data_IF_529393337297
#
_entry.id   IF_529393337297
#
_cell.length_a   1.000
_cell.length_b   1.000
_cell.length_c   1.000
_cell.angle_alpha   90.00
_cell.angle_beta   90.00
_cell.angle_gamma   90.00
#
_symmetry.space_group_name_H-M   'P 1'
#
loop_
_entity.id
_entity.type
_entity.pdbx_description
1 polymer ?
#
# COMPACT_ATOMS: atom_id res chain seq x y z
N UNK A 1 69.05 14.31 -4.70
CA UNK A 1 67.66 15.74 -4.66
C UNK A 1 66.31 14.54 -5.79
N UNK A 2 65.08 14.74 -4.99
CA UNK A 2 64.61 13.68 -5.38
C UNK A 2 63.19 13.98 -6.52
N UNK A 3 62.15 13.14 -6.08
CA UNK A 3 60.88 13.08 -6.94
C UNK A 3 60.55 13.01 -8.18
N UNK A 4 59.55 12.62 -9.20
CA UNK A 4 58.50 12.15 -8.74
C UNK A 4 58.12 11.29 -10.32
N UNK A 5 57.48 9.86 -9.73
CA UNK A 5 56.34 9.46 -9.55
C UNK A 5 54.94 9.86 -10.49
N UNK A 6 54.51 8.88 -10.76
CA UNK A 6 53.32 8.56 -11.13
C UNK A 6 52.42 9.30 -11.56
N UNK A 7 51.47 9.10 -12.43
CA UNK A 7 50.50 9.05 -13.71
C UNK A 7 49.14 8.22 -13.07
N UNK A 8 48.63 8.55 -11.96
CA UNK A 8 47.44 8.36 -11.94
C UNK A 8 46.67 8.34 -12.90
N UNK A 9 45.91 7.71 -13.58
CA UNK A 9 44.39 8.54 -14.43
C UNK A 9 43.18 7.71 -13.32
N UNK A 10 43.31 8.76 -12.36
CA UNK A 10 41.72 8.15 -11.54
C UNK A 10 40.56 8.95 -12.43
N UNK A 11 39.58 7.71 -12.98
CA UNK A 11 38.29 8.03 -13.94
C UNK A 11 37.30 8.31 -12.73
N UNK A 12 36.88 9.12 -11.74
CA UNK A 12 35.77 9.35 -11.27
C UNK A 12 35.02 10.28 -12.24
N UNK A 13 33.79 9.72 -12.99
CA UNK A 13 32.98 10.51 -13.52
C UNK A 13 32.07 10.56 -12.02
N UNK A 14 32.07 11.48 -11.61
CA UNK A 14 31.34 12.27 -10.62
C UNK A 14 30.58 13.52 -11.04
N UNK A 15 30.01 13.66 -12.30
CA UNK A 15 29.28 14.42 -12.75
C UNK A 15 27.92 14.99 -12.24
N UNK A 16 28.59 16.19 -11.50
CA UNK A 16 27.77 16.80 -10.75
C UNK A 16 26.44 17.35 -11.06
N UNK A 17 25.72 17.29 -12.43
CA UNK A 17 24.97 17.92 -12.96
C UNK A 17 23.67 18.03 -12.09
N UNK A 18 22.78 19.25 -11.40
CA UNK A 18 21.87 19.05 -10.55
C UNK A 18 20.85 18.60 -11.25
N UNK A 19 20.37 17.57 -11.17
CA UNK A 19 19.18 16.66 -11.79
C UNK A 19 17.97 17.71 -12.09
N UNK A 20 17.50 17.31 -13.23
CA UNK A 20 16.13 18.23 -14.05
C UNK A 20 15.14 18.15 -12.99
N UNK A 21 14.30 19.46 -13.11
CA UNK A 21 12.84 19.35 -12.40
C UNK A 21 12.05 18.75 -12.32
N UNK A 22 12.02 17.74 -13.75
CA UNK A 22 11.28 16.42 -13.67
C UNK A 22 11.86 15.14 -13.03
N UNK A 23 12.82 15.23 -13.33
CA UNK A 23 13.66 14.11 -12.31
C UNK A 23 13.56 14.51 -10.96
N UNK A 24 13.61 15.45 -10.47
CA UNK A 24 13.37 15.45 -9.23
C UNK A 24 12.14 15.57 -8.64
N UNK A 25 11.23 15.60 -9.63
CA UNK A 25 9.45 15.40 -9.47
C UNK A 25 9.16 13.76 -9.24
N UNK A 26 9.95 13.35 -10.37
CA UNK A 26 9.95 11.79 -9.96
C UNK A 26 10.37 11.06 -9.07
N UNK A 27 11.84 11.86 -8.63
CA UNK A 27 11.97 11.22 -7.30
C UNK A 27 11.26 11.26 -6.23
N UNK A 28 10.41 12.51 -6.09
CA UNK A 28 9.74 13.09 -4.92
C UNK A 28 8.51 11.98 -4.98
N UNK A 29 7.81 11.46 -5.85
CA UNK A 29 6.73 10.58 -6.05
C UNK A 29 7.21 9.56 -5.87
N UNK A 30 8.25 8.71 -6.51
CA UNK A 30 9.16 7.71 -6.28
C UNK A 30 8.83 7.13 -4.35
N UNK A 31 9.32 8.05 -3.92
CA UNK A 31 9.71 7.95 -2.53
C UNK A 31 8.35 8.56 -2.06
N UNK A 32 7.59 9.20 -2.31
CA UNK A 32 6.32 9.06 -1.57
C UNK A 32 5.45 7.88 -1.90
N UNK A 33 5.26 7.19 -2.77
CA UNK A 33 4.89 5.90 -3.12
C UNK A 33 5.56 4.94 -2.68
N UNK A 34 7.22 5.13 -2.38
CA UNK A 34 7.52 3.92 -1.46
C UNK A 34 7.57 3.82 -0.26
N UNK A 35 7.75 5.05 0.84
CA UNK A 35 7.24 5.22 1.99
C UNK A 35 5.50 4.53 2.39
N UNK A 36 4.83 5.38 1.41
CA UNK A 36 3.20 4.59 1.50
C UNK A 36 3.46 2.97 1.26
N UNK A 37 4.19 1.78 0.37
CA UNK A 37 4.02 1.03 0.37
C UNK A 37 4.35 -0.17 2.09
N UNK A 38 5.76 0.59 2.52
CA UNK A 38 6.61 -0.05 2.87
C UNK A 38 6.00 0.18 4.56
N UNK A 39 5.84 -1.11 4.94
CA UNK A 39 5.07 -1.48 5.87
C UNK A 39 3.68 -1.10 6.06
N UNK A 40 2.73 -1.13 4.86
CA UNK A 40 1.53 -0.75 4.73
C UNK A 40 0.64 -2.27 5.24
N UNK A 41 1.16 -3.35 5.60
CA UNK A 41 0.40 -4.50 6.08
C UNK A 41 0.06 -4.33 7.24
N UNK A 42 1.13 -3.95 8.11
CA UNK A 42 1.37 -3.89 9.48
C UNK A 42 0.34 -2.56 9.73
N UNK A 43 0.21 -1.56 8.85
CA UNK A 43 -0.71 -0.12 9.06
C UNK A 43 -1.91 -0.32 8.90
N UNK A 44 -2.72 -1.48 8.09
CA UNK A 44 -4.03 -1.95 7.33
C UNK A 44 -4.50 -2.89 8.70
N UNK A 45 -3.57 -3.92 9.60
CA UNK A 45 -3.52 -4.27 10.35
C UNK A 45 -4.36 -3.53 12.12
N UNK A 46 -3.02 -2.27 12.10
CA UNK A 46 -3.21 -1.59 12.84
C UNK A 46 -4.75 -0.79 12.75
N UNK A 47 -5.28 -0.60 11.52
CA UNK A 47 -6.49 0.24 11.49
C UNK A 47 -7.62 -0.40 11.56
N UNK A 48 -7.41 -2.21 11.08
CA UNK A 48 -8.46 -3.24 11.54
C UNK A 48 -9.09 -3.51 13.25
N UNK A 49 -7.91 -3.50 13.84
CA UNK A 49 -8.04 -3.37 15.23
C UNK A 49 -8.48 -2.55 16.05
N UNK A 50 -8.21 -1.25 15.68
CA UNK A 50 -8.48 -0.14 16.29
C UNK A 50 -9.64 0.07 16.02
N UNK A 51 -10.18 -0.29 14.64
CA UNK A 51 -11.60 0.24 14.45
C UNK A 51 -12.67 -1.58 15.34
N UNK A 52 -12.53 -2.51 15.43
CA UNK A 52 -12.56 -3.58 16.34
C UNK A 52 -12.78 -3.13 17.82
N UNK A 53 -11.59 -2.47 18.27
CA UNK A 53 -11.67 -1.81 20.35
C UNK A 53 -13.08 -0.66 19.92
N UNK A 54 -12.95 0.01 18.88
CA UNK A 54 -13.61 0.82 18.49
C UNK A 54 -15.16 0.52 18.73
N UNK A 55 -15.69 -0.42 17.98
CA UNK A 55 -16.39 -1.31 18.01
C UNK A 55 -16.95 -1.74 18.85
N UNK A 56 -16.17 -2.49 19.80
CA UNK A 56 -16.33 -3.13 21.00
C UNK A 56 -16.61 -2.61 22.15
N UNK A 57 -15.87 -1.60 22.54
CA UNK A 57 -16.28 -0.33 23.53
C UNK A 57 -16.99 0.35 23.61
N UNK A 58 -17.88 0.55 22.44
CA UNK A 58 -19.05 0.77 22.07
C UNK A 58 -20.68 0.06 22.66
N UNK A 59 -19.97 -1.39 22.10
CA UNK A 59 -21.26 -2.22 22.54
C UNK A 59 -20.99 -2.59 23.97
N UNK A 60 -19.87 -2.62 24.70
CA UNK A 60 -19.43 -2.65 26.12
C UNK A 60 -20.12 -1.09 26.87
N UNK A 61 -19.99 -0.43 26.46
CA UNK A 61 -20.55 1.00 26.88
C UNK A 61 -21.91 1.09 26.84
N UNK A 62 -22.33 0.81 26.05
CA UNK A 62 -23.76 -0.10 25.82
C UNK A 62 -24.85 -1.08 26.70
N UNK A 63 -23.82 -1.80 26.94
CA UNK A 63 -24.30 -2.82 27.55
C UNK A 63 -24.10 -2.60 28.86
N UNK A 64 -22.94 -1.69 29.54
CA UNK A 64 -23.06 -1.01 30.92
C UNK A 64 -24.21 0.12 30.87
N UNK A 65 -24.59 0.71 30.34
CA UNK A 65 -25.60 2.08 30.37
C UNK A 65 -26.96 1.02 30.23
N UNK A 66 -27.26 -0.64 30.30
CA UNK A 66 -28.34 -1.14 30.45
C UNK A 66 -28.28 -1.73 31.15
N UNK A 67 -27.33 -2.49 32.03
CA UNK A 67 -27.26 -3.21 33.26
C UNK A 67 -27.46 -2.88 34.65
N UNK A 68 -28.07 -1.64 34.18
CA UNK A 68 -28.85 -0.44 35.52
C UNK A 68 -30.53 -1.24 34.74
N UNK A 69 -30.57 -2.19 34.38
CA UNK A 69 -31.63 -3.02 34.73
C UNK A 69 -31.70 -4.07 35.10
N UNK A 70 -32.23 -3.87 36.63
CA UNK A 70 -32.29 -4.95 37.56
C UNK A 70 -33.26 -6.22 36.91
N UNK A 71 -32.03 -7.41 37.61
CA UNK A 71 -32.78 -8.73 36.96
C UNK A 71 -34.34 -8.40 37.18
N UNK A 72 -35.27 -9.04 36.41
CA UNK A 72 -36.99 -9.06 36.85
C UNK A 72 -37.11 -9.62 38.14
N UNK A 73 -38.27 -9.02 38.71
CA UNK A 73 -38.51 -9.74 40.06
C UNK A 73 -39.08 -11.08 40.52
N UNK A 74 -40.03 -11.39 38.80
CA UNK A 74 -40.25 -12.76 38.78
C UNK A 74 -39.51 -14.07 38.83
N UNK A 75 -38.33 -13.66 38.60
CA UNK A 75 -37.18 -15.22 38.41
C UNK A 75 -36.60 -14.93 39.76
N UNK A 76 -37.04 -13.95 41.21
CA UNK A 76 -36.87 -14.98 42.08
C UNK A 76 -35.51 -15.56 42.73
N UNK A 77 -35.82 -16.74 43.36
CA UNK A 77 -34.71 -17.81 43.22
C UNK A 77 -33.37 -17.90 42.58
N UNK A 78 -33.81 -17.37 41.16
CA UNK A 78 -32.86 -17.85 40.11
C UNK A 78 -31.61 -16.29 39.96
N UNK A 79 -32.58 -15.06 40.22
CA UNK A 79 -31.24 -14.39 40.54
C UNK A 79 -30.45 -14.19 41.08
N UNK A 80 -29.98 -14.62 41.71
CA UNK A 80 -28.39 -14.88 41.62
C UNK A 80 -27.67 -15.56 40.86
N UNK A 81 -28.41 -16.66 40.22
CA UNK A 81 -27.43 -17.49 39.26
C UNK A 81 -27.37 -16.73 38.36
N UNK A 82 -28.54 -15.55 37.90
CA UNK A 82 -28.50 -14.61 36.88
C UNK A 82 -27.57 -13.80 36.66
N UNK A 83 -26.89 -12.74 38.30
CA UNK A 83 -26.18 -12.04 38.04
C UNK A 83 -24.65 -12.53 38.21
N UNK A 84 -24.47 -13.90 38.65
CA UNK A 84 -23.11 -14.59 38.14
C UNK A 84 -23.11 -14.60 37.40
N UNK A 85 -23.65 -15.23 36.12
CA UNK A 85 -24.03 -15.24 34.58
C UNK A 85 -23.11 -13.66 34.03
N UNK A 86 -23.97 -12.75 34.56
CA UNK A 86 -23.57 -11.43 34.46
C UNK A 86 -22.49 -10.58 34.02
N UNK A 87 -21.98 -10.93 35.82
CA UNK A 87 -20.69 -10.84 36.30
C UNK A 87 -19.42 -11.57 35.14
N UNK A 88 -19.49 -13.26 35.00
CA UNK A 88 -18.52 -13.88 34.12
C UNK A 88 -18.82 -13.11 32.85
N UNK A 89 -19.94 -13.20 31.91
CA UNK A 89 -19.84 -12.48 31.17
C UNK A 89 -19.51 -10.98 30.49
N UNK A 90 -19.57 -10.35 31.70
CA UNK A 90 -18.85 -9.37 32.04
C UNK A 90 -17.34 -8.88 31.81
N UNK A 91 -16.88 -9.72 32.64
CA UNK A 91 -15.24 -10.23 32.64
C UNK A 91 -14.78 -10.63 31.17
N UNK A 92 -15.14 -11.93 30.76
CA UNK A 92 -14.93 -12.18 29.49
C UNK A 92 -15.27 -10.90 28.81
N UNK A 93 -16.05 -10.27 28.44
CA UNK A 93 -16.04 -8.73 27.72
C UNK A 93 -15.10 -8.03 27.66
N UNK A 94 -14.66 -7.69 28.84
CA UNK A 94 -13.50 -6.81 29.09
C UNK A 94 -11.92 -7.45 29.32
N UNK A 95 -11.82 -8.72 28.76
CA UNK A 95 -10.57 -9.65 28.45
C UNK A 95 -10.45 -9.49 26.78
N UNK A 96 -11.45 -9.74 26.49
CA UNK A 96 -11.75 -9.33 24.76
C UNK A 96 -11.05 -8.05 24.18
N UNK A 97 -11.40 -6.91 25.18
CA UNK A 97 -11.70 -5.62 24.71
C UNK A 97 -10.01 -5.47 25.56
N UNK A 98 -9.34 -5.94 26.37
CA UNK A 98 -7.69 -5.96 26.87
C UNK A 98 -6.90 -6.53 26.02
N UNK A 99 -6.78 -7.71 25.43
CA UNK A 99 -6.32 -8.46 24.40
C UNK A 99 -6.65 -7.56 23.47
N UNK A 100 -7.40 -6.89 22.70
CA UNK A 100 -6.92 -6.07 21.12
C UNK A 100 -6.53 -4.64 21.71
N UNK A 101 -6.30 -3.89 22.72
CA UNK A 101 -5.43 -3.12 23.56
C UNK A 101 -4.08 -3.43 23.28
N UNK A 102 -3.83 -4.88 23.94
CA UNK A 102 -2.56 -5.35 23.82
C UNK A 102 -1.75 -5.53 22.70
N UNK A 103 -2.47 -6.13 21.38
CA UNK A 103 -2.37 -6.56 20.23
C UNK A 103 -2.16 -5.12 19.56
N UNK A 104 -2.84 -4.66 19.72
CA UNK A 104 -2.76 -2.41 19.19
C UNK A 104 -1.50 -2.13 19.68
N UNK A 105 -1.10 -2.10 20.76
CA UNK A 105 -0.11 -1.73 21.27
C UNK A 105 1.25 -2.45 20.93
N UNK A 106 1.09 -3.94 20.84
CA UNK A 106 2.28 -4.69 20.19
C UNK A 106 2.44 -4.07 18.47
N UNK A 107 1.59 -4.37 17.56
CA UNK A 107 1.78 -3.75 15.88
C UNK A 107 1.91 -2.35 16.12
N UNK A 108 1.51 -1.39 17.11
CA UNK A 108 2.01 0.06 17.07
C UNK A 108 3.42 0.52 17.28
N UNK A 109 4.30 -0.85 18.31
CA UNK A 109 5.28 -0.73 18.09
C UNK A 109 5.95 -1.07 16.84
N UNK A 110 5.96 -2.05 16.47
CA UNK A 110 6.06 -2.88 15.00
C UNK A 110 6.22 -1.55 13.84
N UNK A 111 4.79 -1.32 13.98
CA UNK A 111 4.93 -0.07 12.80
C UNK A 111 5.63 1.00 13.37
N UNK A 112 6.30 1.97 14.23
CA UNK A 112 7.10 2.39 14.87
C UNK A 112 8.60 1.80 14.44
N UNK A 113 8.77 1.14 14.94
CA UNK A 113 9.66 0.43 14.43
C UNK A 113 10.19 0.30 12.82
N UNK A 114 9.41 -0.53 12.32
CA UNK A 114 9.40 -0.17 11.05
C UNK A 114 10.17 1.37 10.09
N UNK A 115 11.07 1.06 9.70
CA UNK A 115 11.49 2.29 9.32
C UNK A 115 11.13 2.84 7.98
N UNK A 116 10.76 4.19 7.89
CA UNK A 116 10.25 4.92 6.83
C UNK A 116 10.68 4.38 5.64
N UNK A 117 12.20 4.20 5.42
CA UNK A 117 13.16 3.77 4.72
C UNK A 117 12.78 1.98 4.33
N UNK A 118 12.01 1.19 5.24
CA UNK A 118 12.43 -0.21 5.63
C UNK A 118 12.30 -0.74 4.07
N UNK A 119 11.99 -2.10 3.65
CA UNK A 119 11.88 -2.80 2.12
C UNK A 119 10.40 -2.87 2.45
N UNK A 120 9.75 -3.12 1.24
CA UNK A 120 8.28 -3.34 0.83
C UNK A 120 8.02 -5.05 0.52
N UNK A 121 7.25 -5.84 1.29
CA UNK A 121 7.52 -7.08 1.67
C UNK A 121 6.30 -7.73 0.51
N UNK A 122 6.41 -8.68 0.29
CA UNK A 122 5.14 -9.51 -0.21
C UNK A 122 3.94 -9.30 0.78
N UNK A 123 3.77 -9.45 1.86
CA UNK A 123 2.60 -9.16 2.58
C UNK A 123 2.11 -7.73 2.21
N UNK A 124 3.00 -6.68 2.59
CA UNK A 124 2.57 -5.26 2.33
C UNK A 124 2.13 -5.06 1.03
N UNK A 125 2.36 -5.84 -0.49
CA UNK A 125 1.64 -5.73 -1.42
C UNK A 125 0.27 -6.63 -1.12
N UNK A 126 0.34 -7.75 -0.89
CA UNK A 126 -0.68 -8.42 -0.86
C UNK A 126 -1.63 -7.63 0.15
N UNK A 127 -1.54 -7.31 0.89
CA UNK A 127 -2.57 -6.38 1.46
C UNK A 127 -3.19 -5.24 0.78
N UNK A 128 -2.43 -4.57 -0.09
CA UNK A 128 -2.34 -3.59 -1.07
C UNK A 128 -3.83 -4.25 -1.53
N UNK A 129 -3.52 -4.90 -2.37
CA UNK A 129 -4.22 -5.24 -3.45
C UNK A 129 -5.42 -6.08 -3.24
N UNK A 130 -5.39 -6.20 -1.73
CA UNK A 130 -6.40 -6.53 -1.27
C UNK A 130 -7.60 -5.56 -0.92
N UNK A 131 -7.06 -4.36 -0.20
CA UNK A 131 -7.48 -2.94 0.52
C UNK A 131 -7.78 -2.77 -1.46
N UNK A 132 -7.26 -3.20 -2.35
CA UNK A 132 -8.05 -2.69 -3.70
C UNK A 132 -8.83 -3.07 -4.43
N UNK A 133 -9.10 -4.29 -4.36
CA UNK A 133 -9.82 -5.33 -5.00
C UNK A 133 -9.31 -6.03 -6.00
N UNK A 134 -8.21 -5.62 -6.31
CA UNK A 134 -7.28 -6.26 -7.63
C UNK A 134 -6.90 -7.97 -7.05
N UNK A 135 -7.74 -8.91 -7.81
CA UNK A 135 -7.68 -10.26 -7.37
C UNK A 135 -6.43 -10.71 -8.37
N UNK A 136 -5.22 -10.07 -7.26
CA UNK A 136 -4.08 -11.08 -7.64
C UNK A 136 -4.02 -12.09 -6.10
N UNK A 137 -3.40 -13.55 -6.78
CA UNK A 137 -2.70 -14.37 -5.98
C UNK A 137 -1.63 -13.88 -5.05
N UNK A 138 -1.21 -14.86 -4.33
CA UNK A 138 0.07 -14.81 -3.43
C UNK A 138 1.04 -14.85 -4.45
N UNK A 139 1.21 -16.10 -5.34
CA UNK A 139 2.35 -16.77 -6.41
C UNK A 139 2.63 -15.38 -6.82
N UNK A 140 1.37 -14.71 -7.67
CA UNK A 140 1.51 -13.70 -8.80
C UNK A 140 2.28 -12.71 -7.93
N UNK A 141 2.05 -11.76 -6.74
CA UNK A 141 2.66 -11.29 -5.95
C UNK A 141 3.82 -11.08 -6.01
N UNK A 142 4.65 -12.17 -5.35
CA UNK A 142 5.82 -13.42 -4.91
C UNK A 142 6.32 -12.87 -6.72
N UNK A 143 5.94 -13.62 -7.39
CA UNK A 143 6.48 -12.95 -8.90
C UNK A 143 6.77 -11.80 -8.95
N UNK A 144 5.80 -10.70 -8.76
CA UNK A 144 6.21 -9.33 -9.13
C UNK A 144 7.08 -8.33 -8.05
N UNK A 145 7.57 -9.12 -7.06
CA UNK A 145 8.80 -8.88 -6.46
C UNK A 145 10.09 -9.48 -6.88
N UNK A 146 9.76 -10.79 -7.12
CA UNK A 146 11.08 -11.81 -7.92
C UNK A 146 11.72 -10.98 -9.08
N UNK A 147 10.64 -10.67 -9.86
CA UNK A 147 11.12 -10.05 -11.35
C UNK A 147 11.93 -8.24 -10.90
N UNK A 148 12.10 -7.89 -9.72
CA UNK A 148 12.72 -6.45 -9.21
C UNK A 148 13.45 -7.21 -7.85
N UNK A 149 13.92 -7.97 -7.32
CA UNK A 149 14.71 -8.30 -6.17
C UNK A 149 16.05 -8.69 -7.14
N UNK A 150 16.66 -7.76 -7.19
CA UNK A 150 17.50 -8.27 -7.44
C UNK A 150 19.38 -8.86 -6.57
N UNK A 151 18.90 -8.84 -5.02
CA UNK A 151 19.70 -9.32 -4.32
C UNK A 151 19.34 -10.81 -3.49
N UNK A 152 17.95 -11.06 -3.96
CA UNK A 152 17.24 -12.08 -3.52
C UNK A 152 16.78 -12.07 -2.35
N UNK A 153 16.54 -10.71 -1.76
CA UNK A 153 16.21 -11.01 -0.25
C UNK A 153 14.54 -10.92 -0.04
N UNK A 154 14.09 -11.29 -1.07
CA UNK A 154 12.72 -11.24 -0.87
C UNK A 154 11.79 -10.34 -0.90
N UNK A 155 12.26 -9.04 -0.50
CA UNK A 155 11.80 -7.90 -0.68
C UNK A 155 12.04 -6.73 -1.61
N UNK A 156 11.51 -5.27 -1.59
CA UNK A 156 11.95 -4.62 -2.65
C UNK A 156 12.72 -3.07 -1.64
N UNK A 157 14.05 -2.90 -2.59
CA UNK A 157 14.55 -1.88 -1.57
C UNK A 157 14.17 -0.67 -2.17
N UNK A 158 14.73 0.53 -1.52
CA UNK A 158 14.31 2.14 -2.39
C UNK A 158 15.11 1.75 -3.86
N UNK A 159 16.08 1.15 -3.74
CA UNK A 159 16.97 1.07 -4.92
C UNK A 159 16.86 0.58 -6.20
N UNK A 160 16.05 -0.89 -5.37
CA UNK A 160 15.57 -1.93 -6.64
C UNK A 160 14.02 -0.97 -7.72
N UNK A 161 13.67 -0.49 -6.07
CA UNK A 161 12.33 0.16 -6.86
C UNK A 161 12.68 1.47 -7.62
N UNK A 162 13.52 2.22 -7.48
CA UNK A 162 13.68 3.61 -9.00
C UNK A 162 15.00 2.57 -9.95
N UNK A 163 15.47 1.71 -9.35
CA UNK A 163 16.05 0.75 -10.68
C UNK A 163 15.28 0.02 -11.18
N UNK A 164 13.83 -0.35 -10.99
CA UNK A 164 12.86 -0.97 -11.66
C UNK A 164 12.37 0.13 -12.68
N UNK A 165 11.66 1.12 -12.36
CA UNK A 165 10.77 2.29 -12.26
C UNK A 165 11.91 3.03 -13.71
N UNK A 166 13.15 3.44 -13.93
CA UNK A 166 13.86 3.28 -14.28
C UNK A 166 14.40 2.71 -15.71
N UNK A 167 14.59 1.18 -15.70
CA UNK A 167 14.05 0.51 -16.95
C UNK A 167 12.74 0.11 -17.87
N UNK A 168 11.12 0.31 -17.13
CA UNK A 168 10.46 0.14 -17.40
C UNK A 168 10.11 1.77 -18.09
N UNK A 169 10.63 2.69 -17.85
CA UNK A 169 10.09 4.61 -18.61
C UNK A 169 11.65 4.42 -19.68
N UNK A 170 12.51 3.72 -19.86
CA UNK A 170 14.00 3.77 -21.08
C UNK A 170 13.12 2.33 -22.20
N UNK A 171 12.59 1.37 -21.28
CA UNK A 171 12.20 0.01 -22.07
C UNK A 171 11.50 0.48 -23.21
N UNK A 172 12.07 0.78 -24.51
CA UNK A 172 11.51 0.63 -26.06
C UNK A 172 11.25 -0.22 -26.11
N UNK A 173 11.44 -1.52 -26.09
CA UNK A 173 11.18 -2.78 -26.49
C UNK A 173 9.95 -3.53 -25.87
N UNK A 174 9.73 -3.20 -24.73
CA UNK A 174 8.30 -3.72 -23.76
C UNK A 174 8.79 -4.99 -23.47
N UNK A 175 9.96 -5.25 -22.91
CA UNK A 175 11.00 -6.78 -22.45
C UNK A 175 10.60 -6.18 -20.73
N UNK A 176 10.42 -5.17 -20.43
CA UNK A 176 10.65 -5.51 -18.93
C UNK A 176 9.26 -5.62 -18.09
N UNK A 177 9.72 -6.41 -16.73
CA UNK A 177 8.42 -6.68 -16.47
C UNK A 177 7.49 -5.77 -16.09
N UNK A 178 6.59 -5.30 -16.01
CA UNK A 178 5.75 -4.16 -16.19
C UNK A 178 4.57 -4.21 -14.86
N UNK A 179 4.40 -5.28 -14.08
CA UNK A 179 3.22 -5.12 -12.96
C UNK A 179 3.12 -4.72 -11.51
N UNK A 180 4.88 -4.50 -11.41
CA UNK A 180 5.48 -3.73 -10.08
C UNK A 180 4.70 -2.29 -10.84
N UNK A 181 5.82 -1.95 -11.80
CA UNK A 181 5.44 -0.57 -12.39
C UNK A 181 4.32 -0.38 -12.43
N UNK A 182 3.32 -0.72 -13.00
CA UNK A 182 1.74 -0.57 -13.28
C UNK A 182 1.15 0.28 -11.95
N UNK A 183 1.51 -0.95 -11.18
CA UNK A 183 1.15 -0.46 -9.72
C UNK A 183 1.39 0.85 -9.07
N UNK A 184 3.14 1.18 -9.11
CA UNK A 184 3.65 2.47 -8.52
C UNK A 184 3.04 3.33 -9.36
N UNK A 185 2.68 3.28 -10.70
CA UNK A 185 2.56 4.55 -11.07
C UNK A 185 0.53 4.73 -11.34
N UNK A 186 -0.16 3.88 -10.58
CA UNK A 186 -1.42 4.08 -10.37
C UNK A 186 -0.72 5.05 -8.98
N UNK A 187 -0.05 4.72 -8.31
CA UNK A 187 0.42 5.29 -6.76
C UNK A 187 0.73 6.65 -7.16
N UNK A 188 1.76 7.22 -7.93
CA UNK A 188 2.15 8.01 -8.37
C UNK A 188 0.84 9.22 -8.55
N UNK A 189 0.25 8.61 -9.53
CA UNK A 189 -1.38 9.55 -9.89
C UNK A 189 -1.55 10.02 -8.95
N UNK A 190 -2.28 8.99 -7.83
CA UNK A 190 -3.30 8.98 -6.37
C UNK A 190 -2.41 10.14 -5.70
N UNK A 191 -2.35 11.38 -5.06
CA UNK A 191 -1.98 12.23 -4.16
C UNK A 191 -2.12 11.66 -2.76
N UNK A 192 -3.46 11.60 -2.43
CA UNK A 192 -3.52 11.23 -0.92
C UNK A 192 -4.23 9.77 -0.91
N UNK A 193 -3.78 8.91 -1.62
CA UNK A 193 -3.75 7.57 -1.62
C UNK A 193 -5.57 7.43 -1.31
N UNK A 194 -6.02 7.61 -1.41
CA UNK A 194 -7.63 7.63 -1.01
C UNK A 194 -8.22 6.30 -2.54
N UNK A 195 -7.18 5.86 -3.40
CA UNK A 195 -7.74 5.10 -4.43
C UNK A 195 -8.86 4.97 -5.22
N UNK A 196 -9.46 6.85 -5.41
CA UNK A 196 -10.18 7.37 -6.18
C UNK A 196 -9.66 7.85 -7.08
N UNK A 197 -8.52 7.77 -7.96
CA UNK A 197 -8.34 8.69 -9.07
C UNK A 197 -9.43 8.86 -10.55
N UNK A 198 -9.49 9.99 -10.61
CA UNK A 198 -10.55 10.56 -12.01
C UNK A 198 -9.43 10.51 -13.21
N UNK A 199 -10.26 10.06 -14.64
CA UNK A 199 -9.76 10.49 -15.72
C UNK A 199 -8.97 11.55 -16.02
N UNK A 200 -8.71 12.61 -15.61
CA UNK A 200 -8.94 13.77 -15.45
C UNK A 200 -7.66 13.81 -14.57
N UNK A 201 -7.15 13.76 -13.38
CA UNK A 201 -5.94 13.26 -12.89
C UNK A 201 -4.58 12.71 -13.32
N UNK A 202 -5.09 11.57 -13.75
CA UNK A 202 -4.44 10.53 -14.48
C UNK A 202 -3.86 11.37 -15.97
N UNK A 203 -4.69 11.58 -16.61
CA UNK A 203 -4.69 12.99 -18.07
C UNK A 203 -3.47 13.69 -17.69
N UNK A 204 -3.53 14.77 -16.60
CA UNK A 204 -3.07 15.85 -16.34
C UNK A 204 -1.86 15.25 -16.54
N UNK A 205 -1.35 14.53 -15.15
CA UNK A 205 -0.16 14.08 -14.64
C UNK A 205 0.74 13.07 -15.89
N UNK A 206 0.09 12.21 -16.59
CA UNK A 206 0.27 11.70 -17.98
C UNK A 206 1.32 12.76 -18.60
N UNK A 207 0.84 13.73 -19.09
CA UNK A 207 1.32 14.76 -19.98
C UNK A 207 2.35 15.56 -19.25
N UNK A 208 2.40 15.39 -17.96
CA UNK A 208 3.60 16.18 -17.23
C UNK A 208 4.75 15.31 -17.94
N UNK A 209 4.83 14.40 -17.60
CA UNK A 209 5.84 12.81 -17.10
C UNK A 209 6.22 12.50 -18.41
N UNK A 210 5.24 12.96 -20.09
CA UNK A 210 5.88 12.42 -21.24
C UNK A 210 5.25 10.66 -21.33
N UNK A 211 4.48 10.42 -20.49
CA UNK A 211 4.05 8.41 -20.08
C UNK A 211 2.44 8.29 -20.71
N UNK A 212 2.63 7.08 -21.75
CA UNK A 212 1.67 7.31 -22.49
C UNK A 212 0.56 7.66 -23.02
N UNK A 213 0.95 8.58 -23.99
CA UNK A 213 -0.91 9.60 -24.72
C UNK A 213 -1.78 7.94 -25.04
N UNK A 214 -1.02 6.94 -25.10
CA UNK A 214 -2.18 5.62 -25.86
C UNK A 214 -3.21 5.46 -24.12
N UNK A 215 -2.36 5.90 -23.12
CA UNK A 215 -3.09 5.21 -21.63
C UNK A 215 -4.46 5.94 -21.68
N UNK A 216 -3.87 7.36 -21.87
CA UNK A 216 -5.28 9.07 -21.33
C UNK A 216 -5.83 8.47 -22.73
N UNK A 217 -5.54 8.00 -23.91
CA UNK A 217 -6.76 7.51 -25.36
C UNK A 217 -7.58 6.58 -25.05
N UNK A 218 -7.20 5.69 -24.29
CA UNK A 218 -7.85 4.00 -23.69
C UNK A 218 -8.85 4.24 -23.18
N UNK A 219 -8.69 5.32 -21.85
CA UNK A 219 -9.14 5.78 -20.92
C UNK A 219 -10.47 6.70 -21.40
N UNK A 220 -10.29 7.73 -22.08
CA UNK A 220 -11.23 8.17 -22.76
C UNK A 220 -12.08 7.70 -23.17
N UNK A 221 -11.65 6.85 -24.38
CA UNK A 221 -12.38 5.58 -24.94
C UNK A 221 -13.53 5.12 -24.41
N UNK A 222 -13.05 4.44 -23.02
CA UNK A 222 -13.71 3.64 -22.07
C UNK A 222 -14.61 4.33 -21.10
N UNK A 223 -13.92 6.02 -20.65
CA UNK A 223 -15.18 6.78 -20.32
C UNK A 223 -15.77 7.75 -21.07
N UNK A 224 -15.78 7.51 -22.33
CA UNK A 224 -16.38 8.87 -22.91
C UNK A 224 -15.43 9.77 -22.65
N UNK A 225 -15.18 10.42 -24.35
CA UNK A 225 -14.75 12.04 -24.38
C UNK A 225 -14.46 13.37 -23.37
N UNK A 226 -15.95 13.39 -22.46
CA UNK A 226 -15.95 14.32 -22.49
C UNK A 226 -16.36 14.13 -20.35
N UNK A 227 -15.58 12.54 -19.77
CA UNK A 227 -15.88 12.33 -18.44
C UNK A 227 -15.00 12.32 -17.37
N UNK A 228 -13.84 13.75 -18.02
CA UNK A 228 -12.91 13.94 -17.12
C UNK A 228 -13.02 13.25 -15.42
N UNK A 229 -14.19 13.45 -14.22
CA UNK A 229 -14.52 13.17 -13.56
C UNK A 229 -15.09 11.75 -13.00
N UNK A 230 -15.06 11.06 -14.31
CA UNK A 230 -15.56 9.62 -14.23
C UNK A 230 -14.01 8.84 -13.61
N UNK A 231 -14.64 8.56 -12.30
CA UNK A 231 -13.31 7.10 -11.45
C UNK A 231 -13.27 6.48 -12.02
N UNK A 232 -11.79 6.01 -11.67
CA UNK A 232 -10.57 4.90 -12.27
C UNK A 232 -10.29 4.10 -11.32
N UNK A 233 -10.55 3.12 -11.13
CA UNK A 233 -10.26 1.79 -9.88
C UNK A 233 -8.80 1.48 -10.20
N UNK A 234 -8.57 0.62 -9.69
CA UNK A 234 -6.93 0.29 -10.25
C UNK A 234 -8.04 -1.33 -10.66
N UNK A 235 -8.14 -2.07 -10.48
CA UNK A 235 -8.51 -3.22 -11.69
C UNK A 235 -9.15 -2.59 -12.64
N UNK A 236 -9.67 -1.57 -12.76
CA UNK A 236 -9.82 -0.82 -14.03
C UNK A 236 -8.55 -0.21 -14.92
N UNK A 237 -7.61 0.31 -14.35
CA UNK A 237 -6.79 1.16 -14.96
C UNK A 237 -5.61 -0.18 -15.26
N UNK A 238 -5.65 -1.37 -14.29
CA UNK A 238 -4.98 -2.51 -14.56
C UNK A 238 -5.01 -3.42 -15.92
N UNK A 239 -6.29 -3.41 -16.09
CA UNK A 239 -7.17 -4.10 -17.40
C UNK A 239 -6.79 -3.28 -18.44
N UNK A 240 -6.81 -1.77 -18.27
CA UNK A 240 -6.72 -1.00 -19.37
C UNK A 240 -4.87 -0.89 -20.23
N UNK A 241 -4.09 -1.01 -18.89
CA UNK A 241 -2.38 -1.24 -19.32
C UNK A 241 -2.22 -2.82 -19.79
N UNK A 242 -2.75 -3.70 -19.69
CA UNK A 242 -2.29 -4.68 -19.67
C UNK A 242 -3.10 -5.39 -20.65
N UNK A 243 -3.96 -4.83 -21.67
CA UNK A 243 -4.70 -4.59 -22.26
C UNK A 243 -3.51 -5.39 -23.99
N UNK A 244 -2.52 -4.59 -23.84
CA UNK A 244 -1.62 -4.41 -24.76
C UNK A 244 -0.46 -5.58 -24.42
N UNK A 245 -0.91 -6.76 -24.05
CA UNK A 245 0.53 -7.96 -23.54
C UNK A 245 -0.68 -8.83 -24.25
N UNK A 246 -0.28 -9.75 -25.20
CA UNK A 246 -0.97 -10.90 -25.68
C UNK A 246 -1.32 -11.71 -24.87
N UNK A 247 -1.42 -12.09 -24.32
CA UNK A 247 -1.86 -13.60 -23.25
C UNK A 247 -1.12 -14.50 -23.45
N UNK A 248 -0.26 -14.13 -23.06
CA UNK A 248 0.89 -15.83 -23.29
C UNK A 248 0.74 -16.75 -22.36
N UNK A 249 -0.65 -16.91 -22.26
CA UNK A 249 -0.91 -17.95 -21.27
C UNK A 249 -2.36 -18.05 -21.10
N UNK A 250 -2.87 -18.11 -22.45
CA UNK A 250 -4.00 -19.56 -22.57
C UNK A 250 -4.00 -20.28 -23.19
#
# INVERSE_FOLDING_TARGET
>A
MPGAADHKNGNRDDDGTPPSLVSALIEADLARVFRFLCGYAARAKLRRLERELHLKSQVMASHAANATTNVPEAWGAFATDAYEIMEVLSEGETEQVDALRREILAVTRDVGAAKADGPITCNDLCQLLKDMSLPLSKVEVEHMIWEVDEDMDGCVSMDEFKTMFSRCVQDHHGVEPTQLYHLVQFLIYDQDFNFKLTVGEIAQRSNVRHNSELLTRQLSSLFGKEAPESLVSLPTYWAVVNTTIPNLFN
#
